data_IF_546310137209
#
_entry.id   IF_546310137209
#
_cell.length_a   1.000
_cell.length_b   1.000
_cell.length_c   1.000
_cell.angle_alpha   90.00
_cell.angle_beta   90.00
_cell.angle_gamma   90.00
#
_symmetry.space_group_name_H-M   'P 1'
#
loop_
_entity.id
_entity.type
_entity.pdbx_description
1 polymer ?
#
# COMPACT_ATOMS: atom_id res chain seq x y z
N UNK A 1 32.78 1.09 23.76
CA UNK A 1 31.83 0.43 24.47
C UNK A 1 32.12 0.65 25.93
N UNK A 2 31.99 1.81 26.71
CA UNK A 2 32.48 2.34 28.17
C UNK A 2 31.40 1.09 28.77
N UNK A 3 31.94 0.47 30.18
CA UNK A 3 31.72 -0.51 31.16
C UNK A 3 30.52 0.64 31.81
N UNK A 4 29.13 0.33 31.95
CA UNK A 4 28.29 1.33 32.64
C UNK A 4 28.37 0.73 33.90
N UNK A 5 28.48 0.94 34.68
CA UNK A 5 28.58 1.10 36.51
C UNK A 5 27.44 1.04 36.63
N UNK A 6 26.62 0.06 37.00
CA UNK A 6 24.98 0.20 37.81
C UNK A 6 24.68 -1.22 37.54
N UNK A 7 23.39 -1.55 37.76
CA UNK A 7 22.63 -2.41 38.01
C UNK A 7 21.49 -2.34 36.68
N UNK A 8 21.42 -3.13 35.82
CA UNK A 8 20.42 -2.82 34.41
C UNK A 8 19.51 -3.61 34.74
N UNK A 9 18.19 -3.75 33.96
CA UNK A 9 17.41 -4.26 34.41
C UNK A 9 17.19 -4.55 32.39
N UNK A 10 16.79 -5.24 31.50
CA UNK A 10 16.60 -5.23 30.26
C UNK A 10 15.34 -5.73 30.37
N UNK A 11 14.25 -5.54 29.61
CA UNK A 11 13.42 -6.07 29.12
C UNK A 11 12.95 -6.07 28.21
N UNK A 12 11.76 -6.78 27.02
CA UNK A 12 11.05 -6.74 25.71
C UNK A 12 9.64 -6.13 25.59
N UNK A 13 9.05 -5.47 25.83
CA UNK A 13 7.42 -5.65 25.74
C UNK A 13 7.03 -5.68 24.50
N UNK A 14 5.97 -5.68 24.47
CA UNK A 14 5.05 -5.99 23.30
C UNK A 14 3.74 -5.44 23.21
N UNK A 15 3.12 -4.75 22.64
CA UNK A 15 1.69 -4.00 22.08
C UNK A 15 1.20 -4.68 21.21
N UNK A 16 0.43 -5.56 20.79
CA UNK A 16 0.01 -5.71 19.70
C UNK A 16 -1.70 -4.98 19.81
N UNK A 17 -1.68 -4.28 18.74
CA UNK A 17 -3.20 -3.10 18.75
C UNK A 17 -3.86 -3.39 17.18
N UNK A 18 -5.27 -4.00 17.30
CA UNK A 18 -6.09 -4.30 16.28
C UNK A 18 -6.81 -3.03 16.25
N UNK A 19 -7.65 -2.67 15.12
CA UNK A 19 -8.47 -1.46 14.74
C UNK A 19 -9.20 -2.11 13.13
N UNK A 20 -10.82 -1.82 12.96
CA UNK A 20 -10.93 -2.14 12.11
C UNK A 20 -10.90 -1.50 10.66
N UNK A 21 -10.79 -1.43 9.33
CA UNK A 21 -10.40 -0.79 8.85
C UNK A 21 -11.47 0.03 8.07
N UNK A 22 -11.42 1.54 7.78
CA UNK A 22 -12.15 2.23 7.97
C UNK A 22 -12.30 2.65 6.02
N UNK A 23 -11.19 2.20 5.39
CA UNK A 23 -11.23 2.93 4.01
C UNK A 23 -10.85 1.71 2.90
N UNK A 24 -11.06 1.35 2.07
CA UNK A 24 -10.43 0.11 1.20
C UNK A 24 -9.49 0.94 -0.45
N UNK A 25 -8.62 0.36 -0.28
CA UNK A 25 -7.59 0.94 -1.58
C UNK A 25 -7.74 -0.12 -2.63
N UNK A 26 -8.73 0.82 -4.39
CA UNK A 26 -8.57 -0.10 -5.08
C UNK A 26 -8.10 0.17 -6.33
N UNK A 27 -6.78 -0.73 -6.74
CA UNK A 27 -5.92 -0.85 -7.46
C UNK A 27 -6.52 -0.79 -8.95
N UNK A 28 -7.06 0.01 -10.11
CA UNK A 28 -7.44 -0.11 -11.35
C UNK A 28 -6.77 0.05 -12.31
N UNK A 29 -6.60 -0.35 -13.64
CA UNK A 29 -5.69 -0.14 -15.10
C UNK A 29 -7.13 -0.12 -16.01
N UNK A 30 -6.50 0.61 -16.92
CA UNK A 30 -7.31 1.50 -18.14
C UNK A 30 -6.29 0.26 -18.86
N UNK A 31 -6.73 -0.47 -19.85
CA UNK A 31 -5.64 -0.99 -20.74
C UNK A 31 -6.23 -0.80 -22.11
N UNK A 32 -5.79 -0.40 -23.26
CA UNK A 32 -6.19 -0.29 -24.70
C UNK A 32 -4.81 -0.98 -25.67
N UNK A 33 -5.19 -1.52 -26.32
CA UNK A 33 -3.92 -1.89 -27.45
C UNK A 33 -4.42 -1.03 -28.56
N UNK A 34 -3.14 -0.71 -29.80
CA UNK A 34 -3.31 -0.75 -30.86
C UNK A 34 -2.00 -1.10 -31.81
N UNK A 35 -2.06 -1.11 -33.26
CA UNK A 35 -1.26 -1.80 -33.82
C UNK A 35 0.21 -0.93 -34.26
N UNK A 36 -0.28 0.30 -34.02
CA UNK A 36 0.44 1.11 -33.82
C UNK A 36 0.92 1.74 -32.69
N UNK A 37 1.89 2.56 -32.02
CA UNK A 37 2.28 3.45 -31.16
C UNK A 37 1.10 4.86 -30.67
N UNK A 38 0.31 5.42 -32.12
CA UNK A 38 -0.19 6.01 -31.95
C UNK A 38 -1.43 5.42 -32.04
N UNK A 39 -1.87 4.53 -32.69
CA UNK A 39 -3.07 3.76 -32.98
C UNK A 39 -3.09 3.57 -31.28
N UNK A 40 -2.24 3.01 -30.29
CA UNK A 40 -2.74 2.63 -28.85
C UNK A 40 -3.06 3.76 -28.45
N UNK A 41 -2.15 5.28 -28.33
CA UNK A 41 -2.36 6.24 -27.46
C UNK A 41 -4.11 6.81 -27.86
N UNK A 42 -4.10 6.87 -28.89
CA UNK A 42 -5.71 7.75 -29.39
C UNK A 42 -6.61 6.62 -29.25
N UNK A 43 -6.53 4.86 -29.17
CA UNK A 43 -7.71 3.87 -28.42
C UNK A 43 -7.36 4.49 -27.42
N UNK A 44 -6.95 4.79 -26.36
CA UNK A 44 -6.38 4.91 -24.74
C UNK A 44 -7.48 6.51 -24.38
N UNK A 45 -7.44 7.38 -25.04
CA UNK A 45 -7.35 8.91 -24.90
C UNK A 45 -9.26 8.81 -24.47
N UNK A 46 -10.36 8.19 -25.62
CA UNK A 46 -11.52 8.28 -25.27
C UNK A 46 -11.77 7.46 -23.81
N UNK A 47 -11.40 5.97 -23.32
CA UNK A 47 -11.74 5.22 -22.32
C UNK A 47 -10.97 6.31 -20.89
N UNK A 48 -9.68 7.05 -21.42
CA UNK A 48 -9.40 7.67 -20.04
C UNK A 48 -10.05 8.86 -19.72
N UNK A 49 -10.53 9.77 -20.43
CA UNK A 49 -11.85 10.54 -20.25
C UNK A 49 -12.57 10.37 -19.76
N UNK A 50 -13.41 9.12 -20.63
CA UNK A 50 -14.72 8.75 -19.63
C UNK A 50 -14.48 8.02 -17.96
N UNK A 51 -13.11 7.55 -17.82
CA UNK A 51 -13.53 7.17 -16.86
C UNK A 51 -12.54 8.35 -15.42
N UNK A 52 -12.13 9.31 -15.76
CA UNK A 52 -12.23 10.42 -15.50
C UNK A 52 -13.14 11.01 -15.36
N UNK A 53 -14.29 11.14 -15.79
CA UNK A 53 -15.26 12.38 -15.16
C UNK A 53 -15.92 11.25 -14.44
N UNK A 54 -16.22 9.75 -14.72
CA UNK A 54 -16.49 9.25 -13.41
C UNK A 54 -16.08 9.05 -11.88
N UNK A 55 -14.57 9.34 -12.64
CA UNK A 55 -14.05 9.50 -11.18
C UNK A 55 -13.89 10.75 -10.46
N UNK A 56 -14.24 12.11 -11.05
CA UNK A 56 -14.51 13.27 -10.50
C UNK A 56 -16.17 13.35 -9.54
N UNK A 57 -17.05 12.68 -10.13
CA UNK A 57 -18.32 12.52 -9.51
C UNK A 57 -18.38 11.42 -8.36
N UNK A 58 -17.24 10.17 -8.41
CA UNK A 58 -16.81 9.88 -6.92
C UNK A 58 -15.95 10.63 -5.48
N UNK A 59 -15.43 11.30 -6.46
CA UNK A 59 -14.69 12.59 -5.67
C UNK A 59 -15.74 13.28 -5.28
N UNK A 60 -16.58 13.68 -5.29
CA UNK A 60 -17.83 14.34 -4.41
C UNK A 60 -18.67 13.32 -3.72
N UNK A 61 -17.97 12.05 -3.69
CA UNK A 61 -18.53 10.94 -2.48
C UNK A 61 -17.38 10.61 -1.41
N UNK A 62 -16.36 11.53 -1.61
CA UNK A 62 -15.31 11.24 -0.81
C UNK A 62 -14.34 10.19 -1.15
N UNK A 63 -14.31 9.78 -2.44
CA UNK A 63 -13.34 8.91 -2.92
C UNK A 63 -11.73 9.60 -3.45
N UNK A 64 -10.63 9.67 -3.30
CA UNK A 64 -9.43 10.42 -3.50
C UNK A 64 -8.71 9.25 -4.45
N UNK A 65 -8.13 10.16 -5.58
CA UNK A 65 -6.79 9.56 -6.44
C UNK A 65 -5.57 9.92 -5.65
N UNK A 66 -5.07 8.55 -5.86
CA UNK A 66 -3.34 8.91 -4.73
C UNK A 66 -2.85 8.51 -5.51
N UNK A 67 -2.55 7.94 -6.69
CA UNK A 67 -1.68 7.81 -7.73
C UNK A 67 -2.12 7.63 -9.38
N UNK A 68 -1.52 8.09 -9.95
CA UNK A 68 -2.14 8.01 -11.82
C UNK A 68 -0.42 7.38 -12.03
N UNK A 69 -0.15 6.66 -13.08
CA UNK A 69 0.99 6.07 -13.93
C UNK A 69 0.15 5.75 -14.71
N UNK A 70 0.97 6.48 -16.52
CA UNK A 70 0.57 5.86 -17.49
C UNK A 70 2.21 5.37 -18.14
N UNK A 71 1.88 4.15 -18.80
CA UNK A 71 2.96 3.38 -19.61
C UNK A 71 2.24 2.86 -20.73
N UNK A 72 3.05 2.89 -21.74
CA UNK A 72 3.45 2.20 -23.02
C UNK A 72 4.57 0.99 -23.48
N UNK A 73 3.74 -0.18 -23.63
CA UNK A 73 4.39 -1.54 -23.65
C UNK A 73 4.49 -1.40 -25.42
N UNK A 74 5.32 -2.67 -25.87
CA UNK A 74 5.28 -2.78 -26.87
C UNK A 74 5.47 -4.68 -26.45
N UNK A 75 4.41 -5.50 -27.34
CA UNK A 75 3.62 -6.39 -26.84
C UNK A 75 4.44 -7.37 -27.73
N UNK A 76 6.48 -7.97 -27.02
CA UNK A 76 7.08 -8.64 -27.55
C UNK A 76 6.37 -9.65 -27.25
N UNK A 77 6.06 -10.62 -28.47
CA UNK A 77 5.09 -12.08 -28.57
C UNK A 77 6.61 -13.27 -28.21
N UNK A 78 6.68 -13.83 -27.38
CA UNK A 78 7.41 -14.75 -27.35
C UNK A 78 7.39 -15.64 -28.45
N UNK A 79 8.78 -15.80 -28.92
CA UNK A 79 8.94 -16.21 -30.59
C UNK A 79 9.07 -17.68 -30.32
N UNK A 80 7.94 -18.15 -30.76
CA UNK A 80 8.12 -19.54 -31.02
C UNK A 80 8.77 -20.00 -32.05
N UNK A 81 10.51 -20.55 -31.73
CA UNK A 81 10.94 -20.92 -33.00
C UNK A 81 10.60 -22.81 -33.25
N UNK A 82 9.23 -22.35 -34.49
CA UNK A 82 8.95 -23.21 -34.98
C UNK A 82 8.44 -23.26 -36.18
N UNK A 83 8.90 -23.67 -37.41
CA UNK A 83 8.85 -24.20 -38.95
C UNK A 83 8.56 -23.29 -39.96
N UNK A 84 9.35 -22.33 -39.66
CA UNK A 84 8.98 -21.23 -40.41
C UNK A 84 10.69 -20.62 -41.13
N UNK A 85 10.97 -20.84 -42.11
CA UNK A 85 12.24 -20.57 -42.61
C UNK A 85 12.22 -18.79 -43.05
N UNK A 86 11.44 -18.09 -43.24
CA UNK A 86 11.42 -16.74 -43.14
C UNK A 86 10.43 -15.55 -42.25
N UNK A 87 10.38 -16.06 -40.82
CA UNK A 87 9.56 -15.37 -40.00
C UNK A 87 9.52 -14.17 -40.17
N UNK A 88 8.33 -13.38 -41.22
CA UNK A 88 8.01 -11.91 -40.70
C UNK A 88 7.84 -11.90 -39.36
N UNK A 89 8.32 -10.82 -38.76
CA UNK A 89 8.10 -10.41 -37.33
C UNK A 89 6.15 -10.13 -37.47
N UNK A 90 5.83 -10.89 -36.67
CA UNK A 90 4.21 -10.48 -36.25
C UNK A 90 4.16 -8.68 -35.99
N UNK A 91 3.31 -7.83 -36.57
CA UNK A 91 3.18 -6.49 -36.71
C UNK A 91 2.66 -6.55 -34.75
N UNK A 92 3.68 -6.37 -33.85
CA UNK A 92 3.44 -6.17 -32.36
C UNK A 92 3.09 -4.95 -32.00
N UNK A 93 2.07 -5.62 -31.12
CA UNK A 93 1.12 -4.85 -30.59
C UNK A 93 1.38 -3.85 -29.59
N UNK A 94 0.98 -2.49 -29.64
CA UNK A 94 1.56 -1.90 -28.67
C UNK A 94 0.30 -1.93 -27.51
N UNK A 95 0.48 -1.81 -26.07
CA UNK A 95 -0.46 -1.91 -25.17
C UNK A 95 -0.31 -0.78 -24.12
N UNK A 96 -0.90 0.38 -24.63
CA UNK A 96 -1.11 1.50 -23.61
C UNK A 96 -2.11 1.05 -21.95
N UNK A 97 -1.57 1.62 -20.87
CA UNK A 97 -1.84 1.48 -19.13
C UNK A 97 -1.94 2.95 -19.19
N UNK A 98 -3.01 3.07 -18.04
CA UNK A 98 -3.21 3.85 -17.10
C UNK A 98 -3.16 3.14 -15.96
N UNK A 99 -2.58 3.00 -14.75
CA UNK A 99 -2.71 2.41 -13.47
C UNK A 99 -2.87 3.72 -12.34
N UNK A 100 -4.18 3.33 -11.77
CA UNK A 100 -4.52 4.32 -10.35
C UNK A 100 -5.32 3.40 -9.36
N UNK A 101 -4.01 4.15 -8.15
CA UNK A 101 -4.85 4.01 -6.86
C UNK A 101 -5.86 4.49 -6.58
N UNK A 102 -6.88 4.13 -5.93
CA UNK A 102 -7.85 5.03 -5.24
C UNK A 102 -8.33 5.01 -3.63
N UNK A 103 -8.41 5.48 -2.88
CA UNK A 103 -9.33 5.12 -2.01
C UNK A 103 -10.27 5.42 -1.60
N UNK A 104 -11.04 4.80 -1.11
CA UNK A 104 -12.68 4.72 -0.45
C UNK A 104 -12.64 4.63 0.95
N UNK A 105 -13.60 5.53 1.15
CA UNK A 105 -14.33 5.30 2.06
C UNK A 105 -15.42 4.26 2.25
N UNK A 106 -14.96 3.43 3.17
CA UNK A 106 -15.57 1.74 3.70
C UNK A 106 -16.29 1.18 2.56
N UNK A 107 -16.22 -0.35 3.87
CA UNK A 107 -16.66 -1.40 2.54
C UNK A 107 -18.35 -1.10 2.22
N UNK A 108 -19.30 -0.32 2.86
CA UNK A 108 -20.36 -0.18 1.60
C UNK A 108 -20.01 -0.12 0.08
N UNK A 109 -19.28 1.17 0.33
CA UNK A 109 -19.51 2.46 -1.23
C UNK A 109 -18.42 1.66 -2.05
N UNK A 110 -17.18 0.82 -1.85
CA UNK A 110 -16.26 0.15 -3.14
C UNK A 110 -16.86 -0.34 -3.42
N UNK A 111 -18.05 -1.64 -3.29
CA UNK A 111 -19.17 -2.01 -4.46
C UNK A 111 -19.50 -1.37 -5.20
N UNK A 112 -19.80 -0.02 -5.27
CA UNK A 112 -20.76 0.82 -5.87
C UNK A 112 -19.76 1.82 -6.52
N UNK A 113 -18.94 2.18 -6.40
CA UNK A 113 -17.77 2.76 -6.66
C UNK A 113 -16.74 1.72 -7.66
N UNK A 114 -16.97 0.50 -7.53
CA UNK A 114 -15.80 -0.50 -8.25
C UNK A 114 -17.15 -0.65 -9.49
N UNK A 115 -18.62 -1.01 -9.24
CA UNK A 115 -19.45 -1.37 -10.65
C UNK A 115 -19.78 -0.41 -11.32
N UNK A 116 -19.69 1.40 -10.78
CA UNK A 116 -19.54 2.27 -11.69
C UNK A 116 -18.05 2.35 -12.56
N UNK A 117 -17.12 1.96 -12.17
CA UNK A 117 -16.38 2.06 -13.32
C UNK A 117 -16.08 0.89 -13.87
N UNK A 118 -16.10 -0.13 -13.46
CA UNK A 118 -16.41 -1.45 -14.22
C UNK A 118 -17.57 -1.24 -15.52
N UNK A 119 -18.83 -1.17 -14.99
CA UNK A 119 -19.52 0.14 -16.23
C UNK A 119 -18.72 0.65 -17.63
N UNK A 120 -17.67 1.39 -17.21
CA UNK A 120 -17.08 2.18 -18.27
C UNK A 120 -17.14 0.94 -19.37
N UNK A 121 -16.41 -0.24 -18.90
CA UNK A 121 -16.14 -1.51 -19.77
C UNK A 121 -14.28 -1.78 -20.57
N UNK A 122 -13.48 -0.44 -19.96
CA UNK A 122 -12.46 -0.68 -20.02
C UNK A 122 -11.36 -0.17 -18.99
N UNK A 123 -12.29 -0.47 -17.84
CA UNK A 123 -11.23 -0.70 -16.57
C UNK A 123 -11.64 -2.19 -16.05
N UNK A 124 -10.53 -2.41 -15.77
CA UNK A 124 -10.04 -3.70 -14.98
C UNK A 124 -9.48 -3.05 -13.30
N UNK A 125 -10.22 -3.88 -12.52
CA UNK A 125 -10.16 -3.88 -11.11
C UNK A 125 -8.64 -4.81 -10.49
N UNK A 126 -8.10 -4.29 -10.15
CA UNK A 126 -6.50 -5.66 -10.11
C UNK A 126 -6.86 -5.71 -8.63
N UNK A 127 -6.90 -5.24 -7.70
CA UNK A 127 -6.45 -5.51 -6.44
C UNK A 127 -8.08 -4.51 -5.62
N UNK A 128 -8.22 -4.77 -4.58
CA UNK A 128 -8.89 -4.38 -3.27
C UNK A 128 -8.61 -4.67 -2.41
N UNK A 129 -7.91 -3.45 -1.61
CA UNK A 129 -7.10 -3.99 -0.16
C UNK A 129 -8.14 -3.11 1.23
N UNK A 130 -8.65 -3.51 1.99
CA UNK A 130 -9.08 -2.77 3.04
C UNK A 130 -7.72 -2.39 3.63
N UNK A 131 -7.72 -1.22 4.19
CA UNK A 131 -7.08 0.19 4.70
C UNK A 131 -7.30 0.90 6.00
N UNK A 132 -6.15 1.30 6.73
CA UNK A 132 -7.06 1.91 7.52
C UNK A 132 -6.18 3.47 7.53
N UNK A 133 -7.16 4.42 7.67
CA UNK A 133 -6.94 5.81 7.21
C UNK A 133 -5.83 6.54 8.45
N UNK A 134 -5.58 5.96 9.38
CA UNK A 134 -4.65 6.49 10.45
C UNK A 134 -3.59 5.19 11.08
N UNK A 135 -3.43 4.26 10.09
CA UNK A 135 -2.27 3.44 10.42
C UNK A 135 -1.36 3.96 11.73
N UNK A 136 -0.66 5.82 11.54
CA UNK A 136 0.18 5.65 12.22
C UNK A 136 -0.22 6.11 13.79
N UNK A 137 -1.67 5.89 13.92
CA UNK A 137 -1.93 6.38 15.25
C UNK A 137 -1.91 4.94 15.84
N UNK A 138 -2.41 4.28 14.81
CA UNK A 138 -2.67 2.62 15.22
C UNK A 138 -1.37 1.85 15.94
N UNK A 139 -0.01 2.73 15.14
CA UNK A 139 0.79 2.26 15.63
C UNK A 139 1.58 2.57 16.50
N UNK A 140 0.52 4.12 16.93
CA UNK A 140 1.17 4.35 18.03
C UNK A 140 0.50 3.85 19.27
N UNK A 141 -0.90 3.58 19.11
CA UNK A 141 -0.98 2.64 20.32
C UNK A 141 -0.79 1.86 20.64
N UNK A 142 -0.13 0.67 19.74
CA UNK A 142 0.97 -0.46 19.98
C UNK A 142 2.58 0.13 20.55
N UNK A 143 2.50 0.82 20.15
CA UNK A 143 4.25 1.43 20.52
C UNK A 143 3.70 1.64 22.21
N UNK A 144 2.84 2.68 22.74
CA UNK A 144 2.59 3.03 23.63
C UNK A 144 2.04 1.57 24.87
N UNK A 145 1.20 0.28 24.44
CA UNK A 145 0.74 -1.11 25.00
C UNK A 145 2.22 -1.50 25.50
N UNK A 146 3.16 -1.65 24.55
CA UNK A 146 4.55 -2.18 24.19
C UNK A 146 5.65 -1.51 25.58
N UNK A 147 5.79 -0.31 25.65
CA UNK A 147 6.52 0.19 26.62
C UNK A 147 5.28 0.12 28.09
N UNK A 148 3.91 0.06 27.86
CA UNK A 148 3.49 -0.14 29.33
C UNK A 148 4.14 -1.68 29.87
N UNK A 149 3.97 -2.75 28.90
CA UNK A 149 4.18 -3.90 29.18
C UNK A 149 5.77 -4.09 29.35
N UNK A 150 6.51 -3.45 28.95
CA UNK A 150 7.78 -3.42 29.49
C UNK A 150 8.22 -3.02 30.95
N UNK A 151 7.91 -1.95 30.89
CA UNK A 151 7.65 -1.29 32.28
C UNK A 151 6.97 -2.16 33.32
N UNK A 152 5.66 -2.71 33.33
CA UNK A 152 5.22 -4.15 34.24
C UNK A 152 6.18 -5.22 34.10
N UNK A 153 6.89 -5.79 33.34
CA UNK A 153 7.84 -6.73 33.34
C UNK A 153 8.91 -6.35 34.16
N UNK A 154 9.75 -4.85 33.91
CA UNK A 154 10.98 -4.65 34.62
C UNK A 154 10.65 -4.26 36.35
N UNK A 155 9.15 -3.88 36.84
CA UNK A 155 8.69 -3.44 37.65
C UNK A 155 8.95 -5.02 38.58
N UNK A 156 7.79 -6.02 37.64
CA UNK A 156 8.18 -7.34 38.42
C UNK A 156 9.51 -7.86 38.76
N UNK A 157 10.25 -7.58 37.96
CA UNK A 157 11.95 -7.89 38.36
C UNK A 157 12.47 -7.18 39.52
N UNK A 158 12.49 -5.48 39.22
CA UNK A 158 13.12 -5.61 40.34
C UNK A 158 12.25 -5.50 41.68
N UNK A 159 11.33 -5.50 41.66
CA UNK A 159 10.57 -6.07 42.73
C UNK A 159 11.01 -7.17 43.62
N UNK A 160 11.15 -8.38 42.90
CA UNK A 160 11.50 -9.75 42.97
C UNK A 160 13.08 -9.73 43.13
N UNK A 161 13.83 -8.86 42.90
CA UNK A 161 14.89 -8.82 43.47
C UNK A 161 15.28 -7.41 44.41
N UNK A 162 14.52 -6.62 45.51
CA UNK A 162 14.01 -6.16 46.28
C UNK A 162 14.98 -4.73 45.47
N UNK A 163 15.07 -4.54 44.85
CA UNK A 163 15.48 -2.97 43.76
C UNK A 163 14.65 -2.05 43.31
N UNK A 164 14.74 -0.68 43.13
CA UNK A 164 14.19 0.12 42.46
C UNK A 164 14.56 0.05 41.67
N UNK A 165 13.61 0.39 40.38
CA UNK A 165 13.70 1.20 39.37
C UNK A 165 13.80 3.03 38.62
N UNK A 166 14.81 3.51 39.01
CA UNK A 166 15.19 4.65 39.01
C UNK A 166 14.96 5.26 37.75
N UNK A 167 15.44 4.79 36.75
CA UNK A 167 15.61 5.99 35.34
C UNK A 167 15.56 4.92 34.23
N UNK A 168 15.04 5.47 33.15
CA UNK A 168 15.24 4.79 31.72
C UNK A 168 17.04 4.81 31.21
N UNK A 169 17.50 3.82 31.26
CA UNK A 169 18.91 4.03 30.68
C UNK A 169 19.21 4.44 28.99
N UNK A 170 17.76 3.10 28.60
CA UNK A 170 17.88 3.30 27.03
C UNK A 170 17.00 2.94 26.13
N UNK A 171 16.19 3.32 25.52
CA UNK A 171 15.35 2.41 24.19
C UNK A 171 15.60 2.35 23.27
N UNK A 172 15.48 0.96 22.96
CA UNK A 172 15.14 0.78 21.65
C UNK A 172 14.14 0.40 21.08
N UNK A 173 13.59 1.20 19.89
CA UNK A 173 12.69 1.05 18.94
C UNK A 173 12.30 -0.36 18.56
N UNK A 174 11.12 -1.09 18.19
CA UNK A 174 11.13 -2.65 17.33
C UNK A 174 10.86 -1.77 15.56
N UNK A 175 10.70 -2.53 15.07
CA UNK A 175 10.07 -2.36 13.81
C UNK A 175 9.04 -3.15 14.07
N UNK A 176 7.53 -2.71 13.38
CA UNK A 176 6.66 -2.97 13.26
C UNK A 176 6.18 -2.99 12.18
N UNK A 177 5.97 -4.06 11.43
CA UNK A 177 5.85 -4.89 10.24
C UNK A 177 3.78 -4.65 9.69
N UNK A 178 3.05 -3.61 9.51
CA UNK A 178 1.64 -3.46 8.81
C UNK A 178 1.80 -5.34 7.92
N UNK A 179 0.32 -5.95 7.36
CA UNK A 179 0.44 -6.86 7.16
C UNK A 179 0.61 -6.60 5.41
N UNK A 180 0.38 -5.40 4.93
CA UNK A 180 0.73 -5.13 3.17
C UNK A 180 1.45 -4.05 3.08
N UNK A 181 2.62 -3.76 3.92
CA UNK A 181 3.65 -2.65 3.37
C UNK A 181 3.29 -1.11 3.14
N UNK A 182 1.98 -1.15 3.12
CA UNK A 182 1.61 0.72 2.95
C UNK A 182 1.41 1.15 4.38
N UNK A 183 2.27 2.14 4.69
CA UNK A 183 2.57 2.48 5.97
C UNK A 183 1.85 3.96 5.27
N UNK A 184 1.30 4.70 5.83
CA UNK A 184 1.10 6.31 5.80
C UNK A 184 2.00 6.51 6.99
N UNK A 185 3.54 6.05 6.37
CA UNK A 185 4.61 6.22 7.69
C UNK A 185 5.84 7.62 6.53
N UNK A 186 6.04 8.62 7.13
CA UNK A 186 6.85 9.15 6.66
C UNK A 186 8.27 8.39 6.50
N UNK A 187 8.64 8.12 5.15
CA UNK A 187 10.22 8.31 4.82
C UNK A 187 11.08 7.71 5.95
N UNK A 188 11.73 6.82 6.77
CA UNK A 188 12.73 6.88 7.56
C UNK A 188 13.12 8.14 7.53
N UNK A 189 13.47 9.14 8.27
CA UNK A 189 14.54 10.50 8.64
C UNK A 189 15.76 9.20 8.08
N UNK A 190 16.52 9.19 7.25
CA UNK A 190 17.70 9.18 7.39
C UNK A 190 18.85 10.23 8.31
N UNK A 191 19.32 9.17 9.86
CA UNK A 191 19.90 9.92 10.58
C UNK A 191 21.37 10.04 10.34
#
# INVERSE_FOLDING_TARGET
MVPRRGSVVCVRGTGPFATKPNLARVDVAIVTRGKTLEGAVDAHGDPTRRVQKILKLLETAGMTVETSVFRLNRESEPYRMADNPNPRPPDQPFTAITEMTLTVPSVGTVDEAVNRLAASGVVEVRKITDAVASERQALNEARRAAVLDAREQARIYAEAAELKLVEITEITGGEASPPDGYADMPRPRVA
#
